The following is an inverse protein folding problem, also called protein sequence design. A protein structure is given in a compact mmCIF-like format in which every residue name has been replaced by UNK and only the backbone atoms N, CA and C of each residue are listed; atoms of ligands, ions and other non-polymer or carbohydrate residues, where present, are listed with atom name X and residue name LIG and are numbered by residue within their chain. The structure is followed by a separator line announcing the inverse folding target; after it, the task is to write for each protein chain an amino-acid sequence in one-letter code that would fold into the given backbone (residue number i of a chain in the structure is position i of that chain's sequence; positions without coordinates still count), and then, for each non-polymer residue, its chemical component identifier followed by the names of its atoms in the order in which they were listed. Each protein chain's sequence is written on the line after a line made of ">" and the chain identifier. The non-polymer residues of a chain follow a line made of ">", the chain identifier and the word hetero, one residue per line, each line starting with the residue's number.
data_IF_691992650248
#
_entry.id   IF_691992650248
#
_cell.length_a   1.000
_cell.length_b   1.000
_cell.length_c   1.000
_cell.angle_alpha   90.00
_cell.angle_beta   90.00
_cell.angle_gamma   90.00
#
_symmetry.space_group_name_H-M   'P 1'
#
loop_
_entity.id
_entity.type
_entity.pdbx_description
1 polymer ?
#
# COMPACT_ATOMS: atom_id res chain seq x y z
N UNK A 1 -21.42 2.97 -19.20
CA UNK A 1 -20.40 1.79 -19.38
C UNK A 1 -19.25 2.55 -19.80
N UNK A 2 -18.36 2.84 -18.56
CA UNK A 2 -17.14 3.52 -18.50
C UNK A 2 -15.90 2.34 -18.79
N UNK A 3 -15.09 2.60 -19.69
CA UNK A 3 -14.27 1.76 -20.21
C UNK A 3 -13.32 0.64 -19.36
N UNK A 4 -13.48 -0.54 -19.33
CA UNK A 4 -12.45 -1.42 -18.60
C UNK A 4 -10.74 -1.09 -19.31
N UNK A 5 -9.88 -0.28 -18.65
CA UNK A 5 -8.70 -0.60 -18.97
C UNK A 5 -7.74 0.13 -18.32
N UNK A 6 -7.53 0.59 -17.43
CA UNK A 6 -6.66 1.31 -16.68
C UNK A 6 -5.63 -0.21 -16.59
N UNK A 7 -4.31 -0.10 -17.16
CA UNK A 7 -2.99 -0.88 -16.86
C UNK A 7 -2.58 -0.14 -15.60
N UNK A 8 -2.58 -0.36 -14.55
CA UNK A 8 -1.85 -0.24 -13.44
C UNK A 8 -0.81 -0.86 -13.18
N UNK A 9 0.57 0.05 -13.25
CA UNK A 9 1.67 -1.02 -13.00
C UNK A 9 1.62 -0.57 -11.66
N UNK A 10 2.14 -1.99 -10.56
CA UNK A 10 2.58 -1.42 -9.07
C UNK A 10 3.75 -2.28 -8.81
N UNK A 11 4.76 -0.99 -8.63
CA UNK A 11 6.54 -1.28 -8.42
C UNK A 11 6.32 -0.79 -6.95
N UNK A 12 6.96 -2.04 -6.41
CA UNK A 12 7.42 -2.05 -4.71
C UNK A 12 8.81 -2.86 -4.56
N UNK A 13 9.65 -1.99 -4.71
CA UNK A 13 10.94 -2.33 -4.22
C UNK A 13 11.98 -1.52 -3.23
N UNK A 14 12.91 -2.42 -2.80
CA UNK A 14 13.52 -1.25 -1.93
C UNK A 14 14.76 -0.64 -2.57
N UNK A 15 14.16 0.57 -3.17
CA UNK A 15 15.12 1.35 -3.92
C UNK A 15 16.56 2.43 -3.84
N UNK A 16 16.05 2.39 -2.38
CA UNK A 16 17.16 3.28 -1.28
C UNK A 16 18.54 2.39 -1.08
N UNK A 17 17.84 0.77 -0.82
CA UNK A 17 18.67 -0.15 -0.25
C UNK A 17 19.86 -0.55 -1.83
N UNK A 18 18.93 -0.46 -2.61
CA UNK A 18 19.90 -0.93 -4.22
C UNK A 18 20.73 0.38 -4.40
N UNK A 19 20.26 1.40 -4.76
CA UNK A 19 21.36 2.67 -4.93
C UNK A 19 22.70 2.49 -3.72
N UNK A 20 21.96 2.95 -2.53
CA UNK A 20 23.39 2.25 -1.37
C UNK A 20 24.03 1.08 -1.75
N UNK A 21 23.54 -0.02 -2.04
CA UNK A 21 24.15 -1.52 -1.90
C UNK A 21 25.07 -1.94 -3.25
N UNK A 22 24.10 -1.30 -4.15
CA UNK A 22 24.84 -1.91 -5.54
C UNK A 22 25.31 -0.84 -6.65
N UNK A 23 24.76 0.55 -6.16
CA UNK A 23 25.17 1.92 -6.90
C UNK A 23 24.15 1.75 -8.41
N UNK A 24 23.19 1.36 -8.29
CA UNK A 24 22.21 1.71 -9.15
C UNK A 24 21.06 2.06 -9.03
N UNK A 25 20.93 2.85 -10.12
CA UNK A 25 19.95 3.93 -10.22
C UNK A 25 18.81 3.38 -10.73
N UNK A 26 17.74 2.65 -9.81
CA UNK A 26 16.72 1.92 -10.19
C UNK A 26 15.72 3.24 -10.50
N UNK A 27 15.64 4.15 -9.99
CA UNK A 27 14.42 5.36 -10.10
C UNK A 27 14.63 5.96 -11.71
N UNK A 28 15.82 6.56 -11.68
CA UNK A 28 16.10 6.45 -13.42
C UNK A 28 15.82 5.33 -14.28
N UNK A 29 16.46 4.50 -13.83
CA UNK A 29 15.66 3.08 -15.17
C UNK A 29 14.30 3.25 -15.59
N UNK A 30 13.48 2.99 -14.53
CA UNK A 30 12.19 3.22 -14.14
C UNK A 30 11.79 3.94 -14.66
N UNK A 31 11.76 5.39 -14.73
CA UNK A 31 11.60 6.64 -15.47
C UNK A 31 11.83 6.42 -16.39
N UNK A 32 13.20 6.20 -16.98
CA UNK A 32 13.05 5.76 -18.46
C UNK A 32 12.67 4.53 -19.30
N UNK A 33 12.19 3.54 -18.78
CA UNK A 33 11.23 2.27 -19.30
C UNK A 33 10.18 2.70 -19.11
N UNK A 34 9.74 3.21 -17.91
CA UNK A 34 7.64 3.93 -18.26
C UNK A 34 7.83 5.31 -19.45
N UNK A 35 9.19 6.27 -19.67
CA UNK A 35 8.88 7.28 -20.81
C UNK A 35 8.96 6.61 -22.27
N UNK A 36 10.15 5.90 -22.49
CA UNK A 36 10.22 4.87 -23.46
C UNK A 36 9.13 4.03 -23.96
N UNK A 37 8.05 3.46 -23.06
CA UNK A 37 6.78 2.66 -23.18
C UNK A 37 5.71 3.43 -23.38
N UNK A 38 5.94 4.73 -23.44
CA UNK A 38 4.93 6.29 -23.82
C UNK A 38 3.82 6.66 -22.97
N UNK A 39 4.17 5.75 -21.45
CA UNK A 39 3.18 5.78 -20.25
C UNK A 39 3.48 7.68 -20.22
N UNK A 40 4.35 8.18 -20.43
CA UNK A 40 4.45 9.68 -19.95
C UNK A 40 3.67 10.97 -20.62
N UNK A 41 3.41 10.19 -21.83
CA UNK A 41 2.31 11.07 -23.14
C UNK A 41 0.63 10.29 -23.39
N UNK A 42 0.84 9.49 -22.56
CA UNK A 42 -0.67 8.80 -22.66
C UNK A 42 -1.55 9.72 -21.53
N UNK A 43 -2.82 10.12 -21.68
CA UNK A 43 -3.28 10.81 -21.20
C UNK A 43 -4.82 9.69 -20.40
N UNK A 44 -4.77 8.07 -21.47
CA UNK A 44 -5.92 7.49 -21.40
C UNK A 44 -5.46 6.67 -20.13
N UNK A 45 -4.55 6.20 -19.73
CA UNK A 45 -3.69 5.56 -18.82
C UNK A 45 -3.27 6.19 -17.74
N UNK A 46 -3.62 5.69 -16.69
CA UNK A 46 -3.18 6.51 -15.22
C UNK A 46 -2.18 5.62 -15.30
N UNK A 47 -0.72 5.95 -14.41
CA UNK A 47 0.47 4.82 -14.10
C UNK A 47 0.29 5.66 -12.63
N UNK A 48 0.16 4.18 -11.67
CA UNK A 48 0.82 4.78 -9.76
C UNK A 48 1.54 4.23 -9.53
N UNK A 49 2.94 5.39 -8.93
CA UNK A 49 3.87 4.18 -8.38
C UNK A 49 3.76 4.32 -6.80
N UNK A 50 3.97 2.95 -5.99
CA UNK A 50 3.68 2.97 -4.77
C UNK A 50 4.81 2.67 -3.96
N UNK A 51 5.26 3.04 -3.28
CA UNK A 51 6.09 2.60 -2.30
C UNK A 51 5.98 2.98 -1.02
N UNK A 52 6.55 2.33 0.17
CA UNK A 52 6.92 2.25 1.41
C UNK A 52 7.70 3.11 2.20
N UNK A 53 8.35 3.87 1.54
CA UNK A 53 10.03 4.55 1.67
C UNK A 53 9.75 5.50 0.98
N UNK A 54 9.35 6.87 1.83
CA UNK A 54 8.53 8.27 1.50
C UNK A 54 9.84 9.06 0.74
N UNK A 55 11.25 8.36 0.89
CA UNK A 55 12.60 9.01 0.09
C UNK A 55 12.50 8.96 -1.11
N UNK A 56 12.05 7.92 -1.65
CA UNK A 56 11.83 7.63 -3.23
C UNK A 56 10.24 8.16 -3.69
N UNK A 57 9.66 8.35 -3.21
CA UNK A 57 7.96 9.09 -3.10
C UNK A 57 8.90 10.38 -3.49
N UNK A 58 9.58 11.81 -2.96
CA UNK A 58 10.36 12.75 -2.74
C UNK A 58 10.74 12.61 -4.19
N UNK A 59 11.81 11.97 -4.27
CA UNK A 59 12.86 11.67 -5.11
C UNK A 59 12.06 11.85 -6.76
N UNK A 60 11.03 10.91 -6.79
CA UNK A 60 10.07 10.81 -7.63
C UNK A 60 9.50 12.22 -8.05
N UNK A 61 9.25 12.88 -7.35
CA UNK A 61 8.30 14.40 -7.31
C UNK A 61 9.10 15.26 -7.58
N UNK A 62 10.36 15.24 -7.26
CA UNK A 62 11.54 16.28 -7.65
C UNK A 62 11.83 15.82 -8.88
N UNK A 63 11.44 15.12 -9.04
CA UNK A 63 11.88 14.44 -10.66
C UNK A 63 10.66 14.96 -12.03
N UNK A 64 9.94 15.32 -11.12
CA UNK A 64 8.41 16.10 -12.27
C UNK A 64 8.10 14.97 -12.88
N UNK A 65 8.02 13.73 -11.93
CA UNK A 65 7.06 12.45 -12.64
C UNK A 65 5.46 12.77 -12.42
N UNK A 66 4.79 12.48 -13.85
CA UNK A 66 3.70 12.90 -14.44
C UNK A 66 2.85 11.63 -13.83
N UNK A 67 3.29 10.82 -13.04
CA UNK A 67 2.55 10.01 -12.26
C UNK A 67 2.03 10.13 -10.84
N UNK A 68 0.63 9.28 -10.64
CA UNK A 68 0.72 9.45 -9.29
C UNK A 68 1.32 8.76 -8.11
N UNK A 69 1.63 9.38 -7.16
CA UNK A 69 2.47 9.07 -6.12
C UNK A 69 1.72 8.28 -5.24
N UNK A 70 1.69 7.17 -4.94
CA UNK A 70 1.15 6.30 -3.58
C UNK A 70 1.89 5.50 -2.55
N UNK A 71 1.64 6.28 -1.77
CA UNK A 71 2.31 6.13 -0.16
C UNK A 71 1.93 4.71 0.38
N UNK A 72 2.94 3.77 0.85
CA UNK A 72 2.28 2.58 1.34
C UNK A 72 2.62 2.95 3.24
N UNK A 73 0.95 3.02 4.18
CA UNK A 73 1.08 3.42 5.41
C UNK A 73 1.36 2.20 6.30
N UNK A 74 2.38 1.84 7.50
CA UNK A 74 2.68 1.20 8.25
C UNK A 74 1.46 0.54 8.40
N UNK A 75 1.88 -0.86 8.89
CA UNK A 75 0.41 -1.66 9.00
C UNK A 75 0.17 -1.32 10.14
N UNK A 76 -0.94 -1.94 10.64
CA UNK A 76 -1.68 -1.87 12.48
C UNK A 76 -1.91 -0.59 12.87
N UNK A 77 -1.79 0.93 11.77
CA UNK A 77 -2.24 2.07 12.52
C UNK A 77 -3.09 1.97 12.82
N UNK A 78 -4.19 2.73 13.11
CA UNK A 78 -5.55 3.05 13.90
C UNK A 78 -6.06 4.20 13.31
N UNK A 79 -4.76 5.51 13.59
CA UNK A 79 -4.98 7.01 13.35
C UNK A 79 -4.09 7.67 12.96
N UNK A 80 -4.38 9.14 12.46
CA UNK A 80 -3.64 9.94 12.13
C UNK A 80 -3.21 10.97 12.04
N UNK A 81 -2.65 11.40 12.58
CA UNK A 81 -2.19 13.13 12.91
C UNK A 81 -2.26 14.04 12.23
N UNK A 82 -2.60 15.49 11.77
CA UNK A 82 -2.77 16.48 11.02
C UNK A 82 -1.91 16.81 10.23
N UNK A 83 -0.32 16.50 11.28
CA UNK A 83 0.97 16.19 10.69
C UNK A 83 1.30 15.43 9.85
N UNK A 84 1.62 14.56 10.23
CA UNK A 84 1.95 13.19 9.71
C UNK A 84 1.23 13.21 8.36
N UNK A 85 -0.26 13.48 8.34
CA UNK A 85 -0.91 13.83 6.51
C UNK A 85 -0.73 14.59 5.99
N UNK A 86 -0.28 16.01 6.56
CA UNK A 86 0.64 16.92 5.91
C UNK A 86 1.60 16.33 5.07
N UNK A 87 2.67 16.00 5.72
CA UNK A 87 3.78 15.38 5.39
C UNK A 87 3.26 14.34 4.37
N UNK A 88 2.88 13.75 4.36
CA UNK A 88 2.19 12.66 3.60
C UNK A 88 1.97 13.35 2.16
N UNK A 89 0.87 14.67 2.20
CA UNK A 89 0.37 15.19 1.23
C UNK A 89 1.80 15.66 0.37
N UNK A 90 2.91 16.36 0.76
CA UNK A 90 3.70 16.41 0.34
C UNK A 90 4.61 15.90 -1.12
N UNK A 91 4.66 14.72 -1.23
CA UNK A 91 5.11 13.47 -1.91
C UNK A 91 4.01 12.76 -2.33
N UNK A 92 2.84 12.32 -1.64
CA UNK A 92 2.04 11.64 -2.34
C UNK A 92 0.50 12.17 -2.40
N UNK A 93 -0.35 11.63 -3.46
CA UNK A 93 -1.59 11.80 -3.71
C UNK A 93 -2.77 10.46 -3.54
N UNK A 94 -2.40 9.93 -2.63
CA UNK A 94 -2.38 8.43 -2.37
C UNK A 94 -1.97 7.50 -1.65
N UNK A 95 -2.61 6.81 -0.42
CA UNK A 95 -2.48 5.64 0.26
C UNK A 95 -2.64 4.65 -0.15
N UNK A 96 -1.92 3.31 0.48
CA UNK A 96 -2.50 2.20 0.37
C UNK A 96 -1.98 1.78 1.72
N UNK A 97 -3.45 1.67 2.71
CA UNK A 97 -4.01 0.89 3.75
C UNK A 97 -4.06 -0.24 3.90
N UNK A 98 -3.12 -1.16 4.47
CA UNK A 98 -3.47 -2.74 4.98
C UNK A 98 -4.88 -2.70 5.62
N UNK A 99 -5.72 -4.01 5.13
CA UNK A 99 -7.01 -4.34 6.22
C UNK A 99 -6.67 -3.92 7.52
N UNK A 100 -5.66 -4.50 8.07
CA UNK A 100 -5.83 -4.70 9.79
C UNK A 100 -5.08 -3.15 10.35
N UNK A 101 -5.35 -2.48 9.55
CA UNK A 101 -5.35 -0.60 9.93
C UNK A 101 -7.05 -0.15 9.84
N UNK A 102 -8.32 -1.00 9.60
CA UNK A 102 -9.43 -0.52 8.79
C UNK A 102 -9.92 -0.79 10.13
N UNK A 103 -9.55 -1.85 11.38
CA UNK A 103 -10.64 -2.40 12.14
C UNK A 103 -9.07 -3.08 13.06
N UNK A 104 -9.53 -3.42 14.73
CA UNK A 104 -9.27 -3.43 15.80
C UNK A 104 -9.49 -5.16 15.35
N UNK A 105 -9.14 -6.27 15.64
CA UNK A 105 -9.43 -7.25 15.70
C UNK A 105 -8.81 -7.98 16.85
N UNK A 106 -9.73 -8.80 17.22
CA UNK A 106 -9.37 -10.14 18.70
C UNK A 106 -9.99 -11.18 17.87
N UNK A 107 -8.78 -12.09 17.90
CA UNK A 107 -9.13 -13.57 17.69
C UNK A 107 -10.12 -13.89 16.23
N UNK A 108 -10.23 -12.91 15.04
CA UNK A 108 -11.05 -12.61 14.27
C UNK A 108 -12.37 -12.16 14.45
N UNK A 109 -12.69 -11.45 15.21
CA UNK A 109 -13.78 -10.78 15.92
C UNK A 109 -13.54 -9.09 15.41
N UNK A 110 -13.81 -8.52 14.53
CA UNK A 110 -13.74 -6.92 14.42
C UNK A 110 -14.60 -6.66 16.00
N UNK A 111 -13.21 -5.86 16.94
CA UNK A 111 -13.71 -4.84 18.25
C UNK A 111 -13.86 -3.76 18.15
N UNK A 112 -13.67 -3.15 16.64
CA UNK A 112 -13.80 -1.62 16.60
C UNK A 112 -13.42 -0.96 15.37
N UNK A 113 -14.04 -0.14 14.59
CA UNK A 113 -13.79 0.32 13.44
C UNK A 113 -12.93 1.68 13.61
N UNK A 114 -11.40 1.98 13.34
CA UNK A 114 -10.64 2.99 13.47
C UNK A 114 -10.97 4.21 12.72
N UNK A 115 -10.18 4.79 13.37
CA UNK A 115 -10.51 6.78 12.48
C UNK A 115 -10.36 7.06 10.82
N UNK A 116 -8.79 6.25 10.94
CA UNK A 116 -7.56 6.41 9.67
C UNK A 116 -8.50 6.64 8.40
N UNK A 117 -9.18 5.59 8.26
CA UNK A 117 -10.07 6.07 7.03
C UNK A 117 -10.35 7.52 6.69
N UNK A 118 -11.52 7.88 7.46
CA UNK A 118 -11.84 9.21 7.81
C UNK A 118 -10.67 9.97 7.83
N UNK A 119 -9.82 10.28 8.45
CA UNK A 119 -8.51 10.80 8.73
C UNK A 119 -7.90 11.19 7.65
N UNK A 120 -7.18 10.05 6.77
CA UNK A 120 -6.88 10.27 5.25
C UNK A 120 -7.83 10.98 4.47
N UNK A 121 -9.02 10.89 4.15
CA UNK A 121 -10.22 11.38 3.30
C UNK A 121 -10.34 13.02 3.25
N UNK A 122 -10.35 13.19 5.06
CA UNK A 122 -10.40 14.49 5.29
C UNK A 122 -8.90 15.13 4.76
N UNK A 123 -7.88 14.40 4.59
CA UNK A 123 -6.58 15.42 4.14
C UNK A 123 -6.40 15.35 2.68
N UNK A 124 -7.50 14.64 2.02
CA UNK A 124 -8.21 14.49 0.87
C UNK A 124 -7.08 13.46 -0.38
N UNK A 125 -6.69 12.89 0.72
CA UNK A 125 -6.10 11.75 0.07
C UNK A 125 -6.86 10.65 -0.87
N UNK A 126 -6.23 9.85 -1.84
CA UNK A 126 -7.28 8.76 -2.45
C UNK A 126 -6.77 7.51 -1.45
N UNK A 127 -8.16 6.72 -0.87
CA UNK A 127 -7.44 5.30 -0.01
C UNK A 127 -7.70 4.56 -0.73
N UNK A 128 -6.60 3.29 -0.93
CA UNK A 128 -6.60 1.82 -1.37
C UNK A 128 -6.72 1.16 -0.36
N UNK A 129 -7.27 0.01 -0.40
CA UNK A 129 -7.15 -0.91 0.64
C UNK A 129 -6.68 -2.43 0.04
N UNK A 130 -5.33 -3.10 1.05
CA UNK A 130 -4.82 -4.09 0.80
C UNK A 130 -4.66 -5.37 1.65
N UNK A 131 -4.36 -6.53 1.53
CA UNK A 131 -4.75 -6.97 -0.22
C UNK A 131 -5.81 -8.14 0.47
N UNK A 132 -6.36 -7.55 -0.26
CA UNK A 132 -7.96 -8.79 -0.33
C UNK A 132 -7.84 -10.18 -1.08
N UNK A 133 -8.38 -11.26 -0.32
CA UNK A 133 -8.03 -12.45 -0.56
C UNK A 133 -9.51 -13.55 -0.36
N UNK A 134 -9.29 -14.38 -1.42
CA UNK A 134 -10.43 -15.45 -1.22
C UNK A 134 -11.09 -15.91 0.39
N UNK A 135 -9.33 -16.46 0.50
CA UNK A 135 -9.11 -17.72 1.35
C UNK A 135 -10.23 -17.42 2.51
N UNK A 136 -10.70 -18.40 3.33
CA UNK A 136 -11.69 -18.45 4.28
C UNK A 136 -11.24 -17.95 5.36
N UNK A 137 -9.65 -18.04 5.91
CA UNK A 137 -9.24 -17.94 7.18
C UNK A 137 -8.88 -15.99 6.96
N UNK A 138 -9.18 -15.61 5.37
CA UNK A 138 -8.27 -14.17 5.58
C UNK A 138 -9.67 -13.09 5.93
N UNK A 139 -10.17 -13.47 6.35
CA UNK A 139 -11.27 -12.28 6.66
C UNK A 139 -11.84 -12.18 8.23
N UNK A 140 -12.27 -11.47 8.96
CA UNK A 140 -12.89 -11.15 10.26
C UNK A 140 -14.04 -12.19 10.22
N UNK A 141 -14.57 -12.50 10.83
CA UNK A 141 -15.80 -12.98 11.01
C UNK A 141 -16.99 -12.63 10.87
N UNK A 142 -17.01 -10.68 11.18
CA UNK A 142 -17.73 -10.60 10.90
C UNK A 142 -18.32 -9.98 9.33
N UNK A 143 -17.63 -10.58 8.32
CA UNK A 143 -18.08 -11.23 7.06
C UNK A 143 -18.36 -12.38 6.72
N UNK A 144 -18.65 -12.98 7.35
CA UNK A 144 -19.43 -14.79 7.80
C UNK A 144 -18.45 -15.47 6.60
N UNK A 145 -16.60 -14.68 6.39
CA UNK A 145 -16.22 -15.65 5.20
C UNK A 145 -16.67 -15.85 3.95
N UNK A 146 -17.02 -14.91 3.60
CA UNK A 146 -18.07 -14.10 2.18
C UNK A 146 -16.86 -13.19 1.88
N UNK A 147 -15.64 -13.58 0.76
CA UNK A 147 -15.39 -11.82 0.13
C UNK A 147 -16.12 -11.12 -0.17
N UNK A 148 -17.48 -11.60 -1.30
CA UNK A 148 -18.35 -10.62 -1.62
C UNK A 148 -18.61 -9.41 -0.37
N UNK A 149 -19.47 -10.07 0.66
CA UNK A 149 -19.49 -9.03 1.68
C UNK A 149 -18.25 -8.37 2.33
N UNK A 150 -17.14 -8.93 2.23
CA UNK A 150 -16.06 -8.02 2.97
C UNK A 150 -15.96 -6.83 2.03
N UNK A 151 -15.97 -7.16 0.27
CA UNK A 151 -15.85 -6.07 -0.87
C UNK A 151 -16.70 -4.99 -0.55
N UNK A 152 -18.33 -5.50 -0.27
CA UNK A 152 -19.13 -4.74 0.21
C UNK A 152 -19.31 -3.65 1.14
N UNK A 153 -19.05 -4.07 2.20
CA UNK A 153 -18.23 -3.27 3.13
C UNK A 153 -17.53 -2.29 2.97
N UNK A 154 -16.00 -2.72 2.44
CA UNK A 154 -15.24 -1.90 2.22
C UNK A 154 -15.64 -0.70 0.90
N UNK A 155 -16.53 -1.17 -0.19
CA UNK A 155 -16.87 0.14 -0.59
C UNK A 155 -17.93 0.66 0.02
N UNK A 156 -18.81 0.47 -0.05
CA UNK A 156 -19.98 1.14 0.47
C UNK A 156 -19.66 1.93 1.90
N UNK A 157 -19.60 0.73 2.87
CA UNK A 157 -19.25 1.52 4.22
C UNK A 157 -17.72 2.16 4.53
N UNK A 158 -17.26 1.97 4.14
CA UNK A 158 -15.78 2.41 4.50
C UNK A 158 -15.75 3.64 3.11
N UNK A 159 -15.92 3.06 2.35
CA UNK A 159 -15.86 4.37 0.46
C UNK A 159 -14.56 3.82 0.53
N UNK A 160 -13.80 3.12 0.48
CA UNK A 160 -12.37 3.47 -0.04
C UNK A 160 -12.49 3.39 -1.99
N UNK A 161 -11.18 4.34 -2.27
CA UNK A 161 -11.54 4.22 -3.33
C UNK A 161 -11.12 3.38 -4.64
N UNK A 162 -10.31 2.43 -3.81
CA UNK A 162 -9.55 1.02 -4.64
C UNK A 162 -9.62 -0.10 -3.94
N UNK A 163 -9.56 -1.11 -4.41
CA UNK A 163 -9.04 -2.57 -3.86
C UNK A 163 -7.61 -2.91 -4.44
N UNK A 164 -7.17 -3.90 -3.82
CA UNK A 164 -5.74 -4.28 -4.22
C UNK A 164 -6.05 -5.76 -3.92
N UNK A 165 -5.74 -6.45 -4.54
CA UNK A 165 -6.56 -8.31 -4.47
C UNK A 165 -5.27 -9.16 -5.01
N UNK A 166 -5.49 -10.30 -4.58
CA UNK A 166 -4.64 -11.33 -5.24
C UNK A 166 -5.73 -11.55 -6.24
N UNK A 167 -7.32 -12.10 -6.39
CA UNK A 167 -8.22 -12.52 -6.96
C UNK A 167 -8.99 -11.25 -7.71
N UNK A 168 -8.17 -10.74 -8.56
CA UNK A 168 -9.08 -9.61 -9.38
C UNK A 168 -10.41 -10.04 -9.90
N UNK A 169 -10.69 -11.44 -10.54
CA UNK A 169 -11.94 -11.80 -10.86
C UNK A 169 -13.25 -11.67 -9.88
N UNK A 170 -12.56 -11.88 -8.58
CA UNK A 170 -13.68 -11.70 -7.41
C UNK A 170 -14.26 -9.92 -7.68
N UNK A 171 -13.53 -9.30 -7.12
CA UNK A 171 -13.65 -7.52 -7.08
C UNK A 171 -13.97 -7.68 -8.97
N UNK A 172 -13.88 -7.87 -9.69
CA UNK A 172 -14.54 -7.53 -11.21
C UNK A 172 -15.64 -8.01 -11.12
N UNK A 173 -15.67 -9.31 -10.59
CA UNK A 173 -17.53 -9.97 -10.51
C UNK A 173 -18.61 -8.92 -9.76
N UNK A 174 -18.01 -7.95 -8.45
CA UNK A 174 -18.68 -7.16 -7.78
C UNK A 174 -18.89 -6.22 -8.18
N UNK A 175 -18.03 -5.37 -8.81
CA UNK A 175 -18.02 -4.24 -9.56
C UNK A 175 -18.95 -4.39 -10.72
N UNK A 176 -19.09 -5.51 -11.67
CA UNK A 176 -20.23 -6.28 -12.09
C UNK A 176 -21.79 -6.34 -11.80
N UNK A 177 -22.03 -6.42 -10.30
CA UNK A 177 -22.95 -6.68 -9.62
C UNK A 177 -24.11 -5.41 -9.93
N UNK A 178 -25.20 -5.96 -10.22
CA UNK A 178 -26.31 -4.91 -10.33
C UNK A 178 -26.87 -4.67 -9.23
N UNK A 179 -26.44 -5.29 -8.06
CA UNK A 179 -27.12 -5.32 -6.68
C UNK A 179 -26.32 -4.43 -5.91
N UNK A 180 -25.87 -3.23 -6.00
CA UNK A 180 -25.27 -2.81 -4.90
C UNK A 180 -25.80 -1.19 -5.21
N UNK A 181 -26.80 -0.96 -5.99
CA UNK A 181 -27.40 0.71 -6.13
C UNK A 181 -28.74 0.76 -4.43
N UNK A 182 -29.47 1.83 -4.55
CA UNK A 182 -30.26 1.95 -3.87
C UNK A 182 -31.32 1.01 -3.83
N UNK A 183 -31.85 0.04 -4.92
CA UNK A 183 -32.65 -0.76 -4.26
C UNK A 183 -31.78 -2.23 -4.14
N UNK A 184 -30.99 -1.92 -3.74
CA UNK A 184 -30.19 -3.57 -2.70
C UNK A 184 -30.86 -4.44 -2.19
N UNK A 185 -30.46 -5.60 -2.60
CA UNK A 185 -31.40 -6.88 -1.91
C UNK A 185 -30.68 -7.41 -0.41
N UNK A 186 -31.48 -7.52 0.87
CA UNK A 186 -31.22 -7.78 1.80
C UNK A 186 -29.55 -8.43 1.97
N UNK A 187 -29.69 -9.29 1.18
CA UNK A 187 -28.20 -9.95 0.95
C UNK A 187 -26.82 -9.12 1.16
N UNK A 188 -27.34 -7.94 0.04
CA UNK A 188 -25.99 -6.76 -0.32
C UNK A 188 -25.93 -5.84 0.63
N UNK A 189 -27.46 -5.81 1.60
CA UNK A 189 -27.20 -5.11 2.76
C UNK A 189 -25.25 -4.91 3.08
N UNK A 190 -24.80 -4.30 4.10
CA UNK A 190 -23.65 -3.76 4.48
C UNK A 190 -23.88 -4.92 6.09
N UNK A 191 -22.94 -5.06 6.25
CA UNK A 191 -22.57 -5.74 7.99
C UNK A 191 -22.73 -4.65 8.83
N UNK A 192 -22.64 -5.01 9.47
CA UNK A 192 -23.01 -3.80 10.54
C UNK A 192 -20.99 -4.11 12.15
N UNK A 193 -20.75 -3.53 11.21
CA UNK A 193 -18.91 -4.04 11.73
C UNK A 193 -18.85 -4.11 13.39
N UNK A 194 -18.51 -5.28 13.94
CA UNK A 194 -18.14 -5.23 15.43
C UNK A 194 -19.50 -5.80 15.92
N UNK A 195 -21.25 -5.80 14.75
CA UNK A 195 -22.00 -6.07 15.52
C UNK A 195 -22.00 -8.03 15.93
N UNK A 196 -20.98 -8.84 15.37
CA UNK A 196 -20.34 -9.48 15.97
C UNK A 196 -20.32 -10.01 17.60
N UNK A 197 -19.39 -8.70 17.98
CA UNK A 197 -18.53 -8.69 19.36
C UNK A 197 -19.61 -8.25 20.47
N UNK A 198 -20.86 -7.32 20.28
CA UNK A 198 -21.87 -6.70 20.80
C UNK A 198 -22.82 -7.90 21.36
N UNK A 199 -23.31 -9.07 20.03
CA UNK A 199 -23.99 -10.50 20.53
C UNK A 199 -23.22 -10.98 21.53
N UNK A 200 -21.85 -10.63 21.32
CA UNK A 200 -21.26 -11.84 22.57
C UNK A 200 -21.58 -11.12 23.96
N UNK A 201 -21.21 -9.60 23.76
CA UNK A 201 -21.40 -9.27 25.34
C UNK A 201 -22.70 -9.32 25.78
N UNK A 202 -23.46 -9.06 24.74
CA UNK A 202 -24.80 -9.47 25.43
C UNK A 202 -25.35 -11.02 25.87
N UNK A 203 -24.66 -11.76 25.08
CA UNK A 203 -25.80 -13.07 25.21
C UNK A 203 -24.72 -14.40 26.12
N UNK A 204 -23.05 -13.72 26.10
CA UNK A 204 -21.82 -14.67 26.24
C UNK A 204 -21.69 -14.38 27.81
N UNK A 205 -21.14 -15.60 28.24
CA UNK A 205 -20.47 -15.64 29.42
C UNK A 205 -18.75 -14.32 29.46
N UNK A 206 -18.70 -14.06 30.58
CA UNK A 206 -17.25 -13.06 30.63
C UNK A 206 -16.13 -13.77 29.90
N UNK A 207 -15.90 -14.99 30.38
CA UNK A 207 -15.04 -15.61 30.12
C UNK A 207 -15.19 -15.86 28.18
N UNK A 208 -16.16 -15.79 28.04
CA UNK A 208 -16.14 -16.41 25.93
C UNK A 208 -16.00 -15.08 25.70
N UNK A 209 -15.84 -13.87 25.99
CA UNK A 209 -15.02 -12.47 25.79
C UNK A 209 -14.00 -12.85 24.62
N UNK A 210 -13.78 -12.24 24.04
CA UNK A 210 -12.20 -12.24 22.66
C UNK A 210 -11.92 -11.29 23.36
N UNK A 211 -10.69 -11.67 23.61
CA UNK A 211 -9.32 -10.92 24.59
C UNK A 211 -9.30 -9.21 24.04
N UNK A 212 -8.68 -8.51 24.92
CA UNK A 212 -8.88 -6.85 25.01
C UNK A 212 -7.79 -7.08 24.15
N UNK A 213 -7.75 -5.78 22.87
CA UNK A 213 -6.92 -5.00 21.89
C UNK A 213 -6.22 -4.33 22.78
N UNK A 214 -4.85 -4.27 22.68
CA UNK A 214 -3.75 -3.12 22.93
C UNK A 214 -4.39 -1.67 22.31
N UNK A 215 -4.09 -0.76 22.43
CA UNK A 215 -4.71 0.62 21.04
C UNK A 215 -3.91 0.44 20.06
N UNK A 216 -4.20 0.99 18.94
CA UNK A 216 -3.68 0.84 18.08
C UNK A 216 -2.70 2.06 17.46
N UNK A 217 -1.28 1.85 17.31
CA UNK A 217 -0.54 3.34 16.77
C UNK A 217 -1.25 4.26 16.08
N UNK A 218 -0.84 5.38 16.37
CA UNK A 218 -1.06 6.62 15.27
C UNK A 218 0.32 6.47 14.38
N UNK A 219 -0.27 7.57 13.42
CA UNK A 219 1.22 7.48 12.11
C UNK A 219 1.62 9.11 12.44
N UNK A 220 2.93 8.37 13.08
CA UNK A 220 3.68 9.75 13.69
C UNK A 220 4.53 10.63 12.39
N UNK A 221 4.65 11.39 12.38
CA UNK A 221 5.84 12.19 11.41
C UNK A 221 7.63 11.47 11.23
N UNK A 222 7.45 10.96 11.99
CA UNK A 222 8.66 10.04 12.22
C UNK A 222 9.06 8.82 11.00
N UNK A 223 7.56 8.37 11.54
CA UNK A 223 7.33 7.07 10.30
C UNK A 223 7.30 7.28 8.75
N UNK A 224 6.95 8.84 8.55
CA UNK A 224 6.67 9.64 7.22
C UNK A 224 7.90 10.12 7.06
N UNK A 225 8.84 10.92 7.79
CA UNK A 225 9.69 11.77 7.31
C UNK A 225 10.82 10.53 7.65
N UNK A 226 11.50 10.02 6.16
CA UNK A 226 12.71 9.69 6.17
C UNK A 226 13.45 10.36 5.69
N UNK A 227 14.83 9.94 5.87
CA UNK A 227 16.06 10.41 5.62
C UNK A 227 16.20 10.81 3.55
N UNK A 228 17.37 11.83 3.05
CA UNK A 228 17.18 11.82 1.51
C UNK A 228 17.56 10.73 1.09
N UNK A 229 17.16 10.18 -0.05
CA UNK A 229 17.42 9.15 -0.99
C UNK A 229 18.92 9.34 -1.33
N UNK A 230 19.52 8.38 -1.21
CA UNK A 230 20.67 7.97 -1.38
C UNK A 230 21.50 8.80 -2.58
N UNK A 231 22.69 8.78 -2.44
CA UNK A 231 23.66 9.37 -3.66
C UNK A 231 23.63 7.91 -4.18
N UNK A 232 23.62 7.79 -5.58
CA UNK A 232 23.62 6.80 -6.39
C UNK A 232 25.11 6.64 -6.75
N UNK A 233 26.05 6.19 -6.49
CA UNK A 233 27.60 5.98 -6.33
C UNK A 233 28.35 4.61 -7.00
N UNK A 234 28.53 4.77 -8.15
CA UNK A 234 29.29 3.51 -9.08
C UNK A 234 29.96 2.67 -7.50
N UNK A 235 29.68 1.26 -6.94
CA UNK A 235 31.25 0.80 -6.48
C UNK A 235 32.26 0.30 -6.88
N UNK A 236 32.00 0.26 -8.04
CA UNK A 236 33.41 0.11 -8.93
C UNK A 236 34.04 1.52 -9.33
N UNK A 237 33.91 2.97 -8.65
CA UNK A 237 34.65 3.67 -9.32
C UNK A 237 35.98 3.41 -8.92
N UNK A 238 36.91 3.76 -9.81
CA UNK A 238 38.46 3.68 -9.61
C UNK A 238 38.78 4.62 -8.95
N UNK A 239 39.69 4.25 -7.82
CA UNK A 239 40.36 5.30 -6.72
C UNK A 239 40.96 6.52 -7.52
N UNK A 240 40.14 7.45 -7.50
CA UNK A 240 40.83 9.06 -7.73
C UNK A 240 39.69 10.07 -8.14
N UNK A 241 39.42 11.07 -7.62
CA UNK A 241 40.40 12.01 -7.03
C UNK A 241 40.25 12.33 -5.09
N UNK A 242 41.89 11.62 -4.79
CA UNK A 242 41.65 12.50 -3.69
C UNK A 242 43.45 12.19 -3.65
N UNK A 243 44.27 13.47 -3.71
CA UNK A 243 45.63 13.67 -3.76
C UNK A 243 47.03 12.83 -3.60
N UNK A 244 47.58 13.13 -3.96
CA UNK A 244 49.18 12.15 -4.25
C UNK A 244 49.89 11.76 -3.10
N UNK A 245 50.96 10.84 -2.63
CA UNK A 245 50.95 9.30 -2.45
C UNK A 245 51.30 8.75 -1.57
N UNK A 246 50.41 7.23 -1.25
CA UNK A 246 51.55 7.01 -0.23
C UNK A 246 51.59 5.28 -0.03
N UNK A 247 52.52 4.59 -0.39
CA UNK A 247 52.88 3.16 -0.51
C UNK A 247 51.81 1.84 -0.08
N UNK A 248 51.60 0.79 -1.13
CA UNK A 248 51.45 -0.16 -0.89
C UNK A 248 51.75 -1.60 0.04
N UNK A 249 51.10 -2.86 0.11
CA UNK A 249 50.31 -3.74 -0.20
C UNK A 249 49.45 -4.61 0.21
N UNK A 250 48.24 -4.68 -0.86
CA UNK A 250 47.54 -6.39 -1.00
C UNK A 250 47.37 -7.28 0.26
N UNK A 251 45.69 -7.19 0.03
CA UNK A 251 45.43 -9.15 -0.52
C UNK A 251 44.21 -9.30 -0.91
N UNK A 252 44.06 -9.90 -2.39
CA UNK A 252 43.07 -10.15 -2.60
C UNK A 252 42.08 -10.82 -2.30
N UNK A 253 41.06 -11.02 -2.16
CA UNK A 253 40.16 -12.45 -2.78
C UNK A 253 39.22 -12.68 -3.53
N UNK A 254 38.87 -12.99 -4.53
CA UNK A 254 37.74 -13.46 -5.22
C UNK A 254 36.26 -13.38 -5.10
N UNK A 255 35.35 -12.94 -6.08
CA UNK A 255 34.16 -12.94 -6.16
C UNK A 255 33.12 -14.17 -6.72
N UNK A 256 32.50 -14.24 -5.98
CA UNK A 256 31.49 -15.61 -6.47
C UNK A 256 29.91 -14.26 -7.17
N UNK A 257 29.45 -14.90 -8.19
CA UNK A 257 28.40 -14.22 -9.09
C UNK A 257 27.57 -14.81 -8.34
N UNK A 258 26.37 -14.92 -7.39
CA UNK A 258 24.98 -15.41 -7.23
C UNK A 258 24.17 -14.48 -8.53
N UNK A 259 23.41 -15.22 -9.04
CA UNK A 259 22.24 -14.89 -10.00
C UNK A 259 20.55 -14.41 -8.96
N UNK A 260 20.81 -13.63 -8.28
CA UNK A 260 19.17 -13.11 -7.55
C UNK A 260 17.95 -12.94 -9.07
N UNK A 261 17.13 -13.95 -9.35
CA UNK A 261 15.83 -13.74 -10.56
C UNK A 261 14.97 -12.51 -9.75
N UNK A 262 15.13 -11.84 -10.29
CA UNK A 262 14.44 -10.72 -10.28
C UNK A 262 12.99 -11.12 -10.43
N UNK A 263 11.61 -10.98 -9.48
CA UNK A 263 10.45 -11.15 -9.48
C UNK A 263 9.55 -9.77 -9.30
N UNK A 264 9.30 -9.35 -10.73
CA UNK A 264 8.20 -8.63 -11.10
C UNK A 264 7.11 -8.43 -10.58
N UNK A 265 6.09 -8.09 -9.37
CA UNK A 265 5.05 -8.92 -9.18
C UNK A 265 4.12 -7.69 -9.85
N UNK A 266 3.23 -7.96 -11.01
CA UNK A 266 2.13 -6.81 -11.37
C UNK A 266 1.08 -7.40 -11.11
N UNK A 267 0.70 -6.55 -9.91
CA UNK A 267 -0.89 -6.58 -9.20
C UNK A 267 -1.62 -5.67 -9.80
N UNK A 268 -3.03 -6.08 -10.13
CA UNK A 268 -3.75 -5.20 -10.90
C UNK A 268 -4.73 -4.40 -9.82
N UNK A 269 -5.00 -3.49 -9.11
CA UNK A 269 -6.10 -2.63 -8.27
C UNK A 269 -6.96 -2.84 -9.33
N UNK A 270 -7.98 -2.65 -8.81
CA UNK A 270 -9.42 -2.08 -9.42
C UNK A 270 -10.34 -1.18 -8.56
N UNK A 271 -10.05 0.14 -9.05
CA UNK A 271 -10.92 0.82 -9.02
C UNK A 271 -12.31 0.71 -8.32
N UNK A 272 -12.93 1.11 -7.64
CA UNK A 272 -14.22 0.70 -7.34
C UNK A 272 -15.23 1.57 -8.12
#
# INVERSE_FOLDING_TARGET
>A
MGSLSSSQIFWNMNAAFIAKSLGVDVLESLTTALNDAGYNNQTTKEVMIQSTDSAVLVKLKQQKAKYKLVYTLPQGIGDASPSSLADVKEFAEAVVVDRNSFFAISLQFIINQTSLVKDLRSAGLTVYAQVFRNEFLSQPWDFFSDETVEINSYAQSLKVDGLITDFPKTVRRYKRNSCTGKDKPAYMETVDVGGLVQLLQRNAAPEAQPPAVAPMPELNETEVQQPPFPPVAPKNAPPGAAAPPGSSPSDAHTTAVSTCILLVAACAALLL
#
